data_IF_418070574795
#
_entry.id   IF_418070574795
#
_cell.length_a   1.000
_cell.length_b   1.000
_cell.length_c   1.000
_cell.angle_alpha   90.00
_cell.angle_beta   90.00
_cell.angle_gamma   90.00
#
_symmetry.space_group_name_H-M   'P 1'
#
loop_
_entity.id
_entity.type
_entity.pdbx_description
1 polymer ?
#
# COMPACT_ATOMS: atom_id res chain seq x y z
N UNK A 1 4.35 2.92 -9.37
CA UNK A 1 2.89 3.48 -9.51
C UNK A 1 1.74 3.02 -10.04
N UNK A 2 2.17 3.28 -11.73
CA UNK A 2 1.11 2.60 -12.67
C UNK A 2 0.44 1.30 -12.14
N UNK A 3 1.78 0.03 -11.96
CA UNK A 3 1.36 -1.13 -11.62
C UNK A 3 0.30 -1.17 -10.75
N UNK A 4 0.35 -0.40 -9.39
CA UNK A 4 -0.14 -0.49 -8.44
C UNK A 4 -1.55 0.01 -8.72
N UNK A 5 -1.67 1.22 -9.46
CA UNK A 5 -2.91 1.62 -9.28
C UNK A 5 -3.79 0.67 -10.52
N UNK A 6 -3.23 -0.17 -11.48
CA UNK A 6 -4.11 -1.56 -11.90
C UNK A 6 -4.27 -2.08 -10.85
N UNK A 7 -3.34 -2.45 -10.06
CA UNK A 7 -4.07 -3.70 -8.62
C UNK A 7 -5.05 -2.80 -8.14
N UNK A 8 -5.17 -1.66 -8.03
CA UNK A 8 -6.44 -1.09 -7.15
C UNK A 8 -7.73 -1.21 -7.75
N UNK A 9 -7.57 -1.37 -9.01
CA UNK A 9 -8.62 -1.68 -10.02
C UNK A 9 -9.40 -2.76 -9.88
N UNK A 10 -8.07 -3.58 -10.02
CA UNK A 10 -8.66 -5.07 -9.68
C UNK A 10 -9.25 -5.51 -8.03
N UNK A 11 -8.65 -4.92 -7.55
CA UNK A 11 -9.11 -5.26 -6.19
C UNK A 11 -10.89 -4.43 -6.06
N UNK A 12 -10.90 -3.33 -6.61
CA UNK A 12 -12.60 -3.24 -6.78
C UNK A 12 -13.43 -3.94 -7.31
N UNK A 13 -12.77 -4.31 -8.96
CA UNK A 13 -13.71 -4.78 -9.00
C UNK A 13 -13.91 -6.46 -8.77
N UNK A 14 -12.96 -7.13 -8.49
CA UNK A 14 -13.38 -8.22 -7.09
C UNK A 14 -14.02 -8.23 -6.04
N UNK A 15 -13.91 -7.04 -5.40
CA UNK A 15 -14.84 -7.05 -4.50
C UNK A 15 -16.71 -6.36 -5.47
N UNK A 16 -16.11 -5.97 -6.26
CA UNK A 16 -18.20 -5.59 -6.70
C UNK A 16 -18.19 -7.11 -6.93
N UNK A 17 -17.62 -7.84 -7.73
CA UNK A 17 -18.10 -9.05 -8.19
C UNK A 17 -17.74 -10.61 -6.79
N UNK A 18 -17.90 -9.82 -5.30
CA UNK A 18 -17.90 -10.94 -4.44
C UNK A 18 -16.79 -11.81 -4.25
N UNK A 19 -15.96 -11.32 -5.25
CA UNK A 19 -14.58 -11.93 -4.92
C UNK A 19 -13.70 -11.80 -4.14
N UNK A 20 -14.10 -11.66 -2.42
CA UNK A 20 -13.47 -10.65 -1.29
C UNK A 20 -11.74 -11.51 -1.15
N UNK A 21 -11.24 -12.57 -1.49
CA UNK A 21 -10.08 -12.85 -1.02
C UNK A 21 -9.20 -12.15 -2.08
N UNK A 22 -9.78 -12.25 -3.59
CA UNK A 22 -9.28 -12.13 -4.69
C UNK A 22 -9.15 -10.01 -4.60
N UNK A 23 -10.32 -9.57 -4.32
CA UNK A 23 -10.20 -8.21 -3.79
C UNK A 23 -9.24 -7.46 -2.90
N UNK A 24 -8.41 -8.54 -1.59
CA UNK A 24 -7.41 -8.26 -0.73
C UNK A 24 -6.60 -8.39 -1.27
N UNK A 25 -6.59 -9.72 -2.17
CA UNK A 25 -4.99 -9.86 -2.62
C UNK A 25 -4.40 -8.59 -3.68
N UNK A 26 -5.40 -8.26 -4.70
CA UNK A 26 -4.93 -7.12 -5.04
C UNK A 26 -4.51 -5.62 -4.19
N UNK A 27 -5.53 -5.36 -3.27
CA UNK A 27 -5.51 -4.62 -2.44
C UNK A 27 -4.26 -4.66 -1.69
N UNK A 28 -3.59 -5.85 -1.31
CA UNK A 28 -2.17 -6.12 -0.73
C UNK A 28 -1.13 -6.04 -1.92
N UNK A 29 -1.27 -5.91 -3.24
CA UNK A 29 -0.14 -6.01 -4.57
C UNK A 29 -0.26 -4.57 -4.84
N UNK A 30 -1.29 -3.50 -4.65
CA UNK A 30 -1.37 -2.09 -4.95
C UNK A 30 -0.51 -1.64 -3.69
N UNK A 31 -0.39 -2.14 -2.29
CA UNK A 31 -0.24 -1.39 -1.34
C UNK A 31 1.76 -1.54 -1.61
N UNK A 32 1.62 -3.20 -1.93
CA UNK A 32 3.49 -3.59 -1.82
C UNK A 32 3.91 -2.71 -3.27
N UNK A 33 3.32 -2.34 -4.14
CA UNK A 33 3.90 -1.73 -5.42
C UNK A 33 3.64 0.07 -5.08
N UNK A 34 3.45 0.18 -4.91
CA UNK A 34 3.11 1.56 -3.92
C UNK A 34 3.59 2.11 -3.30
N UNK A 35 4.29 1.24 -1.90
CA UNK A 35 5.14 1.69 -1.20
C UNK A 35 7.06 1.36 -2.09
N UNK A 36 6.72 0.38 -2.83
CA UNK A 36 8.25 -0.14 -3.46
C UNK A 36 8.41 1.31 -4.30
N UNK A 37 7.16 1.92 -4.81
CA UNK A 37 7.67 3.10 -5.80
C UNK A 37 7.78 4.61 -4.80
N UNK A 38 7.46 4.57 -3.41
CA UNK A 38 7.54 5.60 -2.51
C UNK A 38 9.61 5.39 -2.38
N UNK A 39 9.93 4.08 -2.10
CA UNK A 39 11.24 3.85 -1.41
C UNK A 39 12.21 4.39 -2.63
N UNK A 40 11.81 3.65 -3.71
CA UNK A 40 12.48 4.46 -5.09
C UNK A 40 12.64 5.70 -5.01
N UNK A 41 11.97 6.26 -4.90
CA UNK A 41 11.71 7.89 -5.20
C UNK A 41 12.84 7.98 -3.66
N UNK A 42 12.78 7.53 -2.46
CA UNK A 42 14.26 7.87 -1.63
C UNK A 42 15.44 7.19 -2.34
N UNK A 43 15.35 6.49 -3.14
CA UNK A 43 16.60 5.84 -3.50
C UNK A 43 17.01 4.63 -3.70
N UNK A 44 16.15 4.28 -3.12
CA UNK A 44 16.17 2.55 -2.57
C UNK A 44 15.68 1.88 -3.74
N UNK A 45 16.16 0.89 -4.56
CA UNK A 45 16.55 -0.04 -4.57
C UNK A 45 15.86 -1.39 -4.25
N UNK A 46 15.21 -2.15 -4.62
CA UNK A 46 14.76 -3.42 -3.47
C UNK A 46 15.02 -4.39 -4.17
N UNK A 47 15.89 -5.78 -3.59
CA UNK A 47 16.01 -6.80 -3.77
C UNK A 47 14.74 -7.60 -3.11
N UNK A 48 13.72 -7.85 -3.53
CA UNK A 48 12.96 -8.98 -3.15
C UNK A 48 12.32 -8.53 -1.74
N UNK A 49 11.56 -7.74 -1.05
CA UNK A 49 10.89 -7.39 -0.39
C UNK A 49 9.44 -7.75 -0.49
N UNK A 50 8.97 -8.12 0.66
CA UNK A 50 7.16 -8.11 0.66
C UNK A 50 6.53 -7.68 1.71
N UNK A 51 7.82 -7.10 2.19
CA UNK A 51 7.28 -5.77 3.98
C UNK A 51 8.06 -4.25 3.25
N UNK A 52 7.74 -3.87 3.04
CA UNK A 52 7.75 -2.40 2.49
C UNK A 52 7.70 -1.37 3.22
N UNK A 53 6.75 -1.81 4.13
CA UNK A 53 6.42 -0.88 5.24
C UNK A 53 7.66 -0.90 6.32
N UNK A 54 7.79 -1.99 6.51
CA UNK A 54 9.62 -2.31 7.68
C UNK A 54 10.51 -1.32 6.89
N UNK A 55 10.58 -1.28 5.98
CA UNK A 55 11.88 -0.61 5.32
C UNK A 55 11.67 1.05 5.17
N UNK A 56 10.73 1.27 5.03
CA UNK A 56 10.32 2.67 5.24
C UNK A 56 10.35 3.64 6.46
N UNK A 57 9.84 2.62 7.46
CA UNK A 57 9.86 3.13 9.13
C UNK A 57 11.38 2.64 9.90
N UNK A 58 11.97 1.89 9.19
CA UNK A 58 13.32 1.87 9.83
C UNK A 58 14.10 2.28 9.21
N UNK A 59 14.76 2.25 8.40
CA UNK A 59 15.93 2.77 7.20
C UNK A 59 15.15 4.24 6.79
N UNK A 60 14.15 4.58 6.29
CA UNK A 60 13.70 5.82 6.11
C UNK A 60 13.16 6.87 7.46
N UNK A 61 12.18 6.92 8.10
CA UNK A 61 11.73 7.48 8.39
C UNK A 61 12.30 8.03 9.84
N UNK A 62 13.58 6.83 10.49
CA UNK A 62 14.57 6.91 11.60
C UNK A 62 15.50 7.33 11.10
N UNK A 63 16.05 7.60 10.01
CA UNK A 63 17.30 7.78 9.49
C UNK A 63 17.71 9.30 9.17
N UNK A 64 18.21 9.87 10.43
CA UNK A 64 18.07 11.86 10.06
C UNK A 64 19.24 12.14 8.86
N UNK A 65 19.87 11.23 7.81
CA UNK A 65 20.19 11.84 6.86
C UNK A 65 19.84 11.79 5.70
N UNK A 66 18.64 10.70 5.16
CA UNK A 66 17.53 10.67 4.58
C UNK A 66 16.86 11.88 4.58
N UNK A 67 16.29 12.16 6.01
CA UNK A 67 15.29 13.36 6.63
C UNK A 67 15.96 14.55 6.00
N UNK A 68 16.95 14.82 6.31
CA UNK A 68 18.06 15.94 5.27
C UNK A 68 17.93 16.39 4.50
N UNK A 69 18.52 14.91 3.42
CA UNK A 69 18.65 14.73 2.05
C UNK A 69 17.49 14.98 1.35
N UNK A 70 16.20 14.89 1.47
CA UNK A 70 14.75 14.99 1.22
C UNK A 70 14.38 16.19 1.84
N UNK A 71 14.95 17.18 2.88
CA UNK A 71 14.48 18.21 3.23
C UNK A 71 12.69 17.73 3.85
N UNK A 72 12.57 16.50 4.37
CA UNK A 72 11.17 15.98 4.43
C UNK A 72 10.36 17.17 5.86
N UNK A 73 9.59 17.38 5.86
CA UNK A 73 8.65 18.54 6.58
C UNK A 73 8.08 17.72 7.63
N UNK A 74 7.55 18.14 8.86
CA UNK A 74 7.15 17.50 9.83
C UNK A 74 6.14 16.35 9.41
N UNK A 75 4.89 17.64 8.56
CA UNK A 75 3.42 17.05 8.40
C UNK A 75 4.02 15.81 7.01
N UNK A 76 5.40 15.85 6.64
CA UNK A 76 5.27 14.83 5.00
C UNK A 76 5.93 13.59 6.06
N UNK A 77 6.77 13.48 7.35
CA UNK A 77 7.18 12.58 8.23
C UNK A 77 5.95 12.13 9.11
N UNK A 78 4.71 12.60 8.99
CA UNK A 78 3.37 12.41 9.74
C UNK A 78 2.57 11.26 8.39
N UNK A 79 2.62 12.06 7.67
CA UNK A 79 2.28 11.00 6.36
C UNK A 79 2.83 10.15 6.19
N UNK A 80 3.89 9.83 6.18
CA UNK A 80 4.98 8.61 6.02
C UNK A 80 4.66 7.68 6.87
N UNK A 81 4.59 7.76 8.29
CA UNK A 81 4.19 7.07 9.78
C UNK A 81 2.70 6.36 9.28
N UNK A 82 1.85 7.04 8.96
CA UNK A 82 0.09 6.97 9.07
C UNK A 82 0.47 5.65 7.90
N UNK A 83 1.13 6.12 6.91
CA UNK A 83 1.45 4.70 5.51
C UNK A 83 1.83 3.95 6.26
N UNK A 84 2.71 3.40 6.59
CA UNK A 84 3.47 2.04 7.29
C UNK A 84 2.65 2.21 8.33
N UNK A 85 1.89 2.37 9.33
CA UNK A 85 0.93 1.75 9.71
C UNK A 85 -0.19 1.05 9.33
N UNK A 86 -0.73 1.74 8.10
CA UNK A 86 -1.61 1.42 7.66
C UNK A 86 -1.16 -0.23 6.90
N UNK A 87 -0.01 0.48 6.11
CA UNK A 87 1.05 -0.79 5.03
C UNK A 87 0.95 -2.51 5.92
N UNK A 88 1.51 -2.21 6.91
CA UNK A 88 1.92 -3.07 7.84
C UNK A 88 0.29 -4.04 8.30
N UNK A 89 -0.72 -3.50 8.37
CA UNK A 89 -1.98 -4.45 8.40
C UNK A 89 -2.37 -4.89 7.09
N UNK A 90 -1.78 -4.69 6.32
CA UNK A 90 -2.79 -5.41 4.84
C UNK A 90 -1.31 -5.90 4.78
N UNK A 91 0.21 -5.65 4.72
CA UNK A 91 1.26 -7.07 4.08
C UNK A 91 1.02 -7.93 5.65
N UNK A 92 0.56 -7.39 6.88
CA UNK A 92 0.17 -8.86 7.67
C UNK A 92 -1.02 -9.91 6.86
N UNK A 93 -1.41 -9.53 6.25
CA UNK A 93 -2.23 -10.59 5.64
C UNK A 93 -1.77 -11.79 4.58
N UNK A 94 -0.41 -11.16 3.92
CA UNK A 94 0.55 -12.33 3.98
C UNK A 94 0.54 -13.59 2.54
N UNK A 95 0.20 -14.51 2.96
CA UNK A 95 -0.24 -15.56 1.40
C UNK A 95 -1.89 -16.02 1.88
N UNK A 96 -1.84 -15.48 3.07
CA UNK A 96 -3.47 -15.91 3.78
C UNK A 96 -4.45 -15.51 1.92
N UNK A 97 -5.08 -14.66 1.75
CA UNK A 97 -6.01 -14.28 0.52
C UNK A 97 -5.61 -15.68 -0.57
N UNK A 98 -4.98 -15.87 -0.81
CA UNK A 98 -4.89 -17.03 -2.18
C UNK A 98 -4.55 -18.66 -1.66
N UNK A 99 -3.79 -18.50 -0.30
CA UNK A 99 -3.66 -20.06 0.24
C UNK A 99 -4.27 -20.67 1.53
N UNK A 100 -5.14 -19.58 2.39
CA UNK A 100 -6.10 -19.58 3.56
C UNK A 100 -4.78 -19.66 4.65
N UNK A 101 -5.71 -20.45 5.43
CA UNK A 101 -4.87 -20.03 6.89
C UNK A 101 -4.40 -21.57 7.53
N UNK A 102 -2.94 -21.99 7.35
CA UNK A 102 -3.19 -23.80 8.15
C UNK A 102 -2.73 -23.35 9.33
N UNK A 103 -3.81 -24.32 9.94
CA UNK A 103 -4.12 -24.99 11.70
C UNK A 103 -3.59 -26.02 11.82
N UNK A 104 -3.81 -26.77 13.08
CA UNK A 104 -3.66 -27.84 13.22
C UNK A 104 -4.20 -28.97 12.84
N UNK A 105 -5.63 -28.93 12.73
CA UNK A 105 -6.66 -29.19 12.19
C UNK A 105 -7.35 -30.00 11.21
N UNK A 106 -6.92 -28.62 10.19
CA UNK A 106 -7.16 -28.27 8.67
C UNK A 106 -6.71 -26.67 8.42
N UNK A 107 -6.95 -26.79 6.81
CA UNK A 107 -6.90 -25.31 5.85
C UNK A 107 -8.19 -24.55 6.24
N UNK A 108 -7.97 -23.94 6.78
CA UNK A 108 -8.90 -22.51 6.40
C UNK A 108 -9.13 -21.64 5.25
N UNK A 109 -10.12 -22.09 4.59
CA UNK A 109 -9.82 -21.71 3.17
C UNK A 109 -10.21 -19.75 3.13
N UNK A 110 -9.52 -19.26 2.09
CA UNK A 110 -9.64 -17.87 2.08
C UNK A 110 -11.21 -16.93 1.83
N UNK A 111 -12.20 -17.54 1.24
CA UNK A 111 -13.30 -17.46 1.63
C UNK A 111 -13.95 -17.73 2.72
N UNK A 112 -13.48 -18.58 3.92
CA UNK A 112 -14.16 -18.24 5.42
C UNK A 112 -13.38 -17.46 6.06
N UNK A 113 -12.31 -17.03 5.52
CA UNK A 113 -11.23 -15.95 6.03
C UNK A 113 -12.00 -14.30 6.14
N UNK A 114 -12.05 -14.29 4.86
CA UNK A 114 -12.54 -13.11 3.73
C UNK A 114 -14.07 -13.09 3.71
N UNK A 115 -15.37 -12.44 4.23
CA UNK A 115 -16.04 -12.10 4.15
C UNK A 115 -16.06 -10.29 3.27
N UNK A 116 -17.50 -9.94 2.75
CA UNK A 116 -17.67 -8.57 2.36
C UNK A 116 -16.65 -7.16 3.57
N UNK A 117 -17.41 -7.50 4.77
CA UNK A 117 -16.97 -6.40 5.57
C UNK A 117 -15.16 -6.63 5.79
N UNK A 118 -14.74 -7.46 5.94
CA UNK A 118 -13.11 -7.98 6.07
C UNK A 118 -12.02 -7.65 4.68
N UNK A 119 -12.77 -7.46 3.40
CA UNK A 119 -12.24 -6.93 2.27
C UNK A 119 -12.40 -5.70 1.90
N UNK A 120 -13.60 -5.22 2.92
CA UNK A 120 -13.96 -3.67 2.64
C UNK A 120 -13.10 -2.48 3.45
N UNK A 121 -13.00 -3.42 4.48
CA UNK A 121 -11.86 -3.03 5.67
C UNK A 121 -10.43 -2.87 5.28
N UNK A 122 -10.28 -4.23 4.56
CA UNK A 122 -8.53 -3.74 3.69
C UNK A 122 -8.55 -2.87 2.69
N UNK A 123 -9.72 -2.86 1.98
CA UNK A 123 -9.44 -2.00 0.74
C UNK A 123 -9.66 -0.73 1.24
N UNK A 124 -10.55 -0.03 2.03
CA UNK A 124 -10.03 1.33 2.51
C UNK A 124 -9.01 1.31 3.22
N UNK A 125 -8.42 0.58 4.11
CA UNK A 125 -6.82 1.12 4.06
C UNK A 125 -5.84 1.17 2.90
N UNK A 126 -6.17 0.10 1.78
CA UNK A 126 -5.26 0.59 0.73
C UNK A 126 -5.75 1.98 0.38
N UNK A 127 -6.87 2.18 0.22
CA UNK A 127 -7.36 3.75 -0.42
C UNK A 127 -6.71 4.52 0.19
N UNK A 128 -6.55 4.79 1.75
CA UNK A 128 -6.26 5.35 2.52
C UNK A 128 -4.48 5.89 2.18
N UNK A 129 -4.01 4.20 2.33
CA UNK A 129 -2.68 4.68 1.53
C UNK A 129 -2.48 5.53 0.42
N UNK A 130 -3.07 5.31 -1.02
CA UNK A 130 -2.85 6.06 -1.85
C UNK A 130 -3.15 7.29 -2.04
N UNK A 131 -3.93 7.83 -1.07
CA UNK A 131 -4.70 9.34 -0.38
C UNK A 131 -3.57 10.19 -0.13
N UNK A 132 -2.77 9.12 1.25
CA UNK A 132 -1.67 9.94 1.97
C UNK A 132 -0.39 9.67 0.98
N UNK A 133 -0.32 8.87 -0.19
CA UNK A 133 0.90 9.25 -1.34
C UNK A 133 0.50 10.07 -1.91
N UNK A 134 -1.01 10.60 -2.40
CA UNK A 134 -0.81 11.31 -3.24
C UNK A 134 -0.41 12.80 -2.75
N UNK A 135 -1.37 13.09 -1.32
CA UNK A 135 -1.04 14.27 -0.50
C UNK A 135 0.63 14.64 -0.58
N UNK A 136 1.48 13.39 -0.27
CA UNK A 136 2.84 13.64 0.08
C UNK A 136 3.51 13.89 -1.45
N UNK A 137 2.99 13.18 -2.29
CA UNK A 137 3.86 13.41 -3.93
C UNK A 137 3.38 14.86 -4.10
N UNK A 138 1.96 15.26 -4.08
CA UNK A 138 1.59 16.43 -4.28
C UNK A 138 2.70 17.78 -3.38
N UNK A 139 2.69 17.47 -2.27
CA UNK A 139 3.59 18.61 -1.75
C UNK A 139 5.09 18.52 -1.69
N UNK A 140 5.94 17.69 -2.95
CA UNK A 140 7.12 17.76 -3.33
C UNK A 140 7.05 18.55 -4.86
N UNK A 141 7.85 19.89 -4.46
CA UNK A 141 7.87 20.93 -5.50
C UNK A 141 8.31 20.75 -6.99
N UNK A 142 7.72 19.37 -7.30
CA UNK A 142 8.68 18.93 -8.89
C UNK A 142 7.12 18.36 -9.66
N UNK A 143 7.31 19.32 -10.77
CA UNK A 143 6.10 18.51 -11.69
C UNK A 143 5.87 17.27 -11.86
N UNK A 144 6.58 16.23 -12.45
CA UNK A 144 6.73 14.88 -12.41
C UNK A 144 5.74 14.58 -11.04
N UNK A 145 5.64 14.88 -9.79
CA UNK A 145 5.50 13.94 -8.44
C UNK A 145 4.15 14.83 -8.69
N UNK A 146 4.06 16.24 -9.04
CA UNK A 146 2.56 16.75 -8.95
C UNK A 146 1.69 15.84 -10.42
N UNK A 147 1.89 15.59 -10.74
CA UNK A 147 1.80 14.44 -12.31
C UNK A 147 1.22 13.51 -11.81
N UNK A 148 2.47 12.93 -10.86
CA UNK A 148 1.74 11.21 -10.55
C UNK A 148 1.21 11.15 -9.08
N UNK A 149 0.85 12.46 -8.21
CA UNK A 149 -0.48 12.68 -7.35
C UNK A 149 -1.51 12.80 -8.16
N UNK A 150 -1.56 13.58 -9.23
CA UNK A 150 -2.77 13.54 -10.00
C UNK A 150 -3.45 12.43 -10.66
N UNK A 151 -2.12 11.80 -11.20
CA UNK A 151 -2.86 9.91 -11.13
C UNK A 151 -3.53 9.42 -10.28
N UNK A 152 -2.71 9.30 -9.22
CA UNK A 152 -3.59 8.10 -8.21
C UNK A 152 -4.57 8.95 -7.43
N UNK A 153 -5.11 10.21 -7.72
CA UNK A 153 -6.26 10.72 -7.24
C UNK A 153 -6.86 10.31 -8.56
N UNK A 154 -6.88 10.78 -9.95
CA UNK A 154 -7.63 10.10 -10.99
C UNK A 154 -8.20 8.46 -10.75
N UNK A 155 -7.31 7.53 -10.13
CA UNK A 155 -7.67 6.52 -10.16
C UNK A 155 -8.96 6.23 -8.98
N UNK A 156 -8.49 7.02 -7.66
CA UNK A 156 -9.62 7.06 -6.60
C UNK A 156 -10.66 7.42 -7.10
N UNK A 157 -10.45 8.19 -7.97
CA UNK A 157 -12.22 8.73 -8.32
C UNK A 157 -13.41 7.62 -9.10
N UNK A 158 -12.85 6.55 -9.52
CA UNK A 158 -13.60 5.36 -10.72
C UNK A 158 -14.13 4.21 -9.08
#
# INVERSE_FOLDING_TARGET
MMIAIDDHSDAIADFKDGRYPSSVFHAQQCTEKALKALLSFFGFAHEKTHFPSDILGESILNDPEISSRFQLEKEQIQLMLKVTELASIIEGQRTMPRYGWETRDRIIKPSEIYNEEKADEIIRYSIEILNLLSHFFSSIKTQKMVELAGEIRKCLKK
#
